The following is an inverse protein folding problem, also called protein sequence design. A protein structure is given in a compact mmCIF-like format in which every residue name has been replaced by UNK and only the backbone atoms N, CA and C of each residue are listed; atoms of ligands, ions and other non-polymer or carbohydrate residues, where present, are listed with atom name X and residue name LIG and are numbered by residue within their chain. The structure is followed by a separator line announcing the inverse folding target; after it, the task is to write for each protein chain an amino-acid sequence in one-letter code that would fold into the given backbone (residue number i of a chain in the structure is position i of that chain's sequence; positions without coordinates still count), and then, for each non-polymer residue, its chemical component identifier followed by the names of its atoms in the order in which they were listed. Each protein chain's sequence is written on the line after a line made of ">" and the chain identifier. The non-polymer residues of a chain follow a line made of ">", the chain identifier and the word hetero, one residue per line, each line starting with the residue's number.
data_IF_551536786040
#
_entry.id   IF_551536786040
#
_cell.length_a   1.000
_cell.length_b   1.000
_cell.length_c   1.000
_cell.angle_alpha   90.00
_cell.angle_beta   90.00
_cell.angle_gamma   90.00
#
_symmetry.space_group_name_H-M   'P 1'
#
loop_
_entity.id
_entity.type
_entity.pdbx_description
1 polymer ?
#
# COMPACT_ATOMS: atom_id res chain seq x y z
N UNK A 1 -25.18 -36.87 -10.52
CA UNK A 1 -24.34 -35.68 -9.46
C UNK A 1 -22.89 -35.95 -9.47
N UNK A 2 -22.28 -34.95 -10.01
CA UNK A 2 -20.38 -35.43 -9.81
C UNK A 2 -20.08 -34.40 -8.24
N UNK A 3 -19.90 -35.48 -7.10
CA UNK A 3 -19.35 -34.81 -5.51
C UNK A 3 -18.08 -33.79 -6.72
N UNK A 4 -18.52 -32.55 -6.09
CA UNK A 4 -17.35 -31.22 -6.11
C UNK A 4 -16.40 -32.03 -5.53
N UNK A 5 -15.05 -32.15 -6.29
CA UNK A 5 -14.10 -32.28 -5.40
C UNK A 5 -13.32 -31.60 -4.86
N UNK A 6 -13.42 -31.65 -3.46
CA UNK A 6 -12.52 -30.90 -2.22
C UNK A 6 -11.10 -29.85 -2.79
N UNK A 7 -11.25 -29.13 -3.50
CA UNK A 7 -10.73 -27.73 -3.71
C UNK A 7 -10.15 -27.79 -2.49
N UNK A 8 -8.58 -27.75 -2.33
CA UNK A 8 -8.04 -27.46 -1.38
C UNK A 8 -6.79 -26.38 -2.10
N UNK A 9 -6.72 -25.24 -1.38
CA UNK A 9 -5.39 -24.35 -2.03
C UNK A 9 -4.54 -24.86 -1.44
N UNK A 10 -2.99 -24.53 -2.58
CA UNK A 10 -1.57 -24.34 -2.11
C UNK A 10 -1.45 -23.44 -0.86
N UNK A 11 -0.43 -23.10 -0.20
CA UNK A 11 0.10 -22.89 0.82
C UNK A 11 -0.01 -21.02 0.23
N UNK A 12 0.42 -21.10 -0.82
CA UNK A 12 0.78 -19.72 -1.52
C UNK A 12 -0.70 -18.88 -1.70
N UNK A 13 -1.47 -19.90 -2.75
CA UNK A 13 -2.94 -19.54 -2.26
C UNK A 13 -3.65 -18.97 -1.28
N UNK A 14 -3.44 -20.13 0.10
CA UNK A 14 -3.97 -20.09 1.67
C UNK A 14 -3.94 -18.67 1.90
N UNK A 15 -2.15 -18.42 1.73
CA UNK A 15 -1.80 -16.96 1.74
C UNK A 15 -2.31 -15.98 1.91
N UNK A 16 -2.61 -15.97 0.10
CA UNK A 16 -3.05 -14.64 -0.59
C UNK A 16 -5.34 -14.75 0.00
N UNK A 17 -5.69 -15.97 0.35
CA UNK A 17 -6.96 -16.02 0.79
C UNK A 17 -7.13 -15.16 2.11
N UNK A 18 -5.77 -15.80 2.87
CA UNK A 18 -6.21 -15.18 4.14
C UNK A 18 -5.68 -13.79 4.58
N UNK A 19 -4.90 -12.78 3.55
CA UNK A 19 -4.48 -11.44 3.26
C UNK A 19 -5.79 -10.36 2.86
N UNK A 20 -6.54 -11.19 2.19
CA UNK A 20 -7.78 -10.96 1.29
C UNK A 20 -8.87 -10.39 2.45
N UNK A 21 -8.73 -11.63 3.24
CA UNK A 21 -9.82 -12.07 4.41
C UNK A 21 -9.93 -10.59 5.47
N UNK A 22 -8.62 -10.63 5.83
CA UNK A 22 -7.72 -9.65 6.54
C UNK A 22 -8.13 -8.12 6.23
N UNK A 23 -8.05 -8.15 4.75
CA UNK A 23 -8.33 -6.88 4.14
C UNK A 23 -9.57 -6.91 4.68
N UNK A 24 -10.46 -7.67 4.22
CA UNK A 24 -12.37 -7.68 4.90
C UNK A 24 -12.68 -7.22 5.99
N UNK A 25 -12.31 -7.93 6.91
CA UNK A 25 -11.92 -7.81 8.50
C UNK A 25 -11.84 -6.26 8.94
N UNK A 26 -10.73 -5.57 8.09
CA UNK A 26 -10.11 -4.18 8.51
C UNK A 26 -11.28 -3.03 7.99
N UNK A 27 -11.55 -3.44 6.76
CA UNK A 27 -13.07 -2.56 6.07
C UNK A 27 -13.89 -2.60 6.65
N UNK A 28 -14.54 -3.91 7.01
CA UNK A 28 -15.69 -3.99 8.20
C UNK A 28 -15.41 -3.66 9.30
N UNK A 29 -14.51 -3.51 9.97
CA UNK A 29 -14.44 -3.27 11.15
C UNK A 29 -14.13 -1.49 11.40
N UNK A 30 -13.86 -0.85 10.59
CA UNK A 30 -13.28 0.68 10.30
C UNK A 30 -14.54 1.36 9.60
N UNK A 31 -15.09 2.05 10.77
CA UNK A 31 -16.84 2.80 10.15
C UNK A 31 -16.71 3.96 9.45
N UNK A 32 -15.07 4.33 8.57
CA UNK A 32 -15.05 5.25 7.49
C UNK A 32 -14.32 4.20 6.14
N UNK A 33 -13.85 5.47 5.40
CA UNK A 33 -13.25 4.62 4.14
C UNK A 33 -11.41 4.51 4.64
N UNK A 34 -10.35 3.36 4.56
CA UNK A 34 -10.01 2.79 4.27
C UNK A 34 -8.90 2.62 2.93
N UNK A 35 -7.54 3.49 2.59
CA UNK A 35 -6.83 3.14 1.60
C UNK A 35 -6.20 2.14 2.15
N UNK A 36 -6.16 0.50 1.00
CA UNK A 36 -4.74 -0.20 1.43
C UNK A 36 -4.28 -0.54 -0.06
N UNK A 37 -2.91 -0.35 0.21
CA UNK A 37 -2.00 -0.68 -0.71
C UNK A 37 -1.34 -2.33 0.09
N UNK A 38 -1.10 -2.86 -1.61
CA UNK A 38 -0.74 -4.29 -1.80
C UNK A 38 0.52 -4.12 -2.28
N UNK A 39 1.54 -4.45 -1.88
CA UNK A 39 2.77 -5.11 -3.14
C UNK A 39 2.67 -5.36 -4.22
N UNK A 40 3.29 -4.56 -5.07
CA UNK A 40 3.11 -5.18 -6.69
C UNK A 40 3.95 -6.14 -6.62
N UNK A 41 4.98 -6.79 -6.30
CA UNK A 41 5.47 -7.63 -6.03
C UNK A 41 6.20 -8.57 -4.28
N UNK A 42 6.29 -9.33 -4.27
CA UNK A 42 6.64 -10.36 -3.09
C UNK A 42 8.34 -10.36 -2.86
N UNK A 43 8.60 -8.89 -2.33
CA UNK A 43 10.14 -8.77 -1.83
C UNK A 43 9.97 -8.99 -0.51
N UNK A 44 9.11 -9.90 0.31
CA UNK A 44 9.02 -9.94 2.00
C UNK A 44 9.11 -8.49 2.16
N UNK A 45 8.65 -8.72 3.71
CA UNK A 45 8.63 -7.53 4.72
C UNK A 45 7.21 -6.84 5.08
N UNK A 46 6.33 -6.76 4.22
CA UNK A 46 5.27 -5.58 4.45
C UNK A 46 4.32 -6.94 3.18
N UNK A 47 2.64 -7.51 3.76
CA UNK A 47 1.99 -7.80 2.82
C UNK A 47 1.07 -6.83 2.47
N UNK A 48 1.05 -5.43 3.31
CA UNK A 48 -0.45 -4.76 2.90
C UNK A 48 0.67 -3.29 4.09
N UNK A 49 -0.34 -2.10 3.45
CA UNK A 49 -0.04 -1.06 4.63
C UNK A 49 -1.46 -0.32 4.18
N UNK A 50 -1.86 0.13 5.23
CA UNK A 50 -3.14 0.75 5.39
C UNK A 50 -3.23 2.59 5.93
N UNK A 51 -4.09 3.46 5.64
CA UNK A 51 -4.49 4.05 6.36
C UNK A 51 -6.03 5.09 6.12
N UNK A 52 -6.30 5.54 7.07
CA UNK A 52 -7.76 6.08 6.64
C UNK A 52 -7.88 7.16 5.74
N UNK A 53 -8.74 7.12 4.79
CA UNK A 53 -8.86 8.46 3.66
C UNK A 53 -8.31 9.29 4.49
N UNK A 54 -7.23 10.28 3.72
CA UNK A 54 -6.64 11.43 3.80
C UNK A 54 -5.90 11.47 4.63
N UNK A 55 -5.71 10.22 5.61
CA UNK A 55 -4.63 10.11 6.49
C UNK A 55 -3.06 10.09 5.75
N UNK A 56 -1.84 9.92 6.33
CA UNK A 56 -0.13 9.57 5.89
C UNK A 56 0.44 8.77 7.09
N UNK A 57 -0.74 8.42 8.02
CA UNK A 57 -0.46 7.21 9.20
C UNK A 57 -0.62 5.97 9.09
N UNK A 58 0.54 5.92 7.80
CA UNK A 58 -0.04 4.41 7.17
C UNK A 58 0.90 3.84 8.59
N UNK A 59 -0.39 2.26 8.39
CA UNK A 59 -0.18 1.09 9.47
C UNK A 59 0.44 -0.06 8.28
N UNK A 60 1.55 -0.66 8.57
CA UNK A 60 2.14 -2.15 7.89
C UNK A 60 1.63 -2.98 8.51
N UNK A 61 1.71 -4.30 8.17
CA UNK A 61 0.93 -4.69 8.07
C UNK A 61 1.64 -6.75 7.08
N UNK A 62 2.46 -7.50 8.47
CA UNK A 62 2.78 -8.49 7.95
C UNK A 62 1.53 -10.35 8.32
N UNK A 63 1.30 -10.32 7.23
CA UNK A 63 0.11 -11.35 7.34
C UNK A 63 0.25 -12.51 7.52
N UNK A 64 0.40 -13.47 8.40
CA UNK A 64 0.23 -15.12 9.03
C UNK A 64 -0.87 -15.66 9.17
N UNK A 65 -0.85 -16.92 8.92
CA UNK A 65 -2.48 -17.49 8.99
C UNK A 65 -2.18 -18.84 8.56
N UNK A 66 -3.17 -19.52 9.32
CA UNK A 66 -2.98 -21.42 9.48
C UNK A 66 -4.70 -21.50 8.79
N UNK A 67 -4.62 -22.70 8.11
CA UNK A 67 -5.67 -23.54 8.49
C UNK A 67 -5.58 -25.08 8.77
N UNK A 68 -4.89 -25.15 9.61
CA UNK A 68 -4.43 -26.59 10.11
C UNK A 68 -5.33 -26.76 11.34
N UNK A 69 -5.89 -27.84 11.84
CA UNK A 69 -6.47 -28.02 12.58
C UNK A 69 -5.57 -28.67 14.15
N UNK A 70 -5.31 -27.96 14.82
CA UNK A 70 -4.65 -28.11 16.22
C UNK A 70 -5.91 -28.68 17.52
N UNK A 71 -4.97 -29.20 18.84
CA UNK A 71 -5.95 -29.43 19.67
C UNK A 71 -6.69 -28.21 19.97
N UNK A 72 -8.31 -28.60 20.50
CA UNK A 72 -9.49 -27.56 21.18
C UNK A 72 -9.42 -26.34 20.53
N UNK A 73 -8.19 -25.43 21.28
CA UNK A 73 -8.12 -24.19 21.30
C UNK A 73 -6.75 -23.71 20.65
N UNK A 74 -6.06 -24.49 20.45
CA UNK A 74 -4.26 -23.88 20.19
C UNK A 74 -4.29 -23.31 18.68
N UNK A 75 -3.53 -22.79 18.25
CA UNK A 75 -2.97 -22.47 17.12
C UNK A 75 -1.86 -22.64 16.87
N UNK A 76 -0.56 -22.71 15.86
CA UNK A 76 0.36 -23.26 15.09
C UNK A 76 0.34 -22.67 13.96
N UNK A 77 1.49 -21.20 13.59
CA UNK A 77 1.75 -21.06 12.75
C UNK A 77 3.31 -21.06 12.36
N UNK A 78 4.17 -21.77 11.24
CA UNK A 78 5.40 -21.52 10.64
C UNK A 78 5.79 -20.98 9.70
N UNK A 79 6.50 -19.54 9.80
CA UNK A 79 7.00 -19.08 8.46
C UNK A 79 8.73 -18.32 8.80
N UNK A 80 9.20 -18.10 8.04
CA UNK A 80 10.50 -17.93 7.93
C UNK A 80 10.85 -17.01 8.35
N UNK A 81 12.03 -17.01 9.16
CA UNK A 81 12.08 -15.30 10.32
C UNK A 81 12.46 -14.32 8.96
N UNK A 82 11.27 -13.22 9.64
CA UNK A 82 11.59 -12.04 8.41
C UNK A 82 12.68 -11.11 8.44
N UNK A 83 13.29 -10.96 7.02
CA UNK A 83 14.65 -10.36 7.33
C UNK A 83 13.97 -8.62 7.68
N UNK A 84 13.37 -7.97 8.45
CA UNK A 84 13.34 -6.89 8.77
C UNK A 84 13.57 -6.30 9.78
N UNK A 85 13.48 -4.92 10.09
CA UNK A 85 13.75 -4.07 11.02
C UNK A 85 12.67 -3.97 11.50
N UNK A 86 12.73 -3.69 12.83
CA UNK A 86 11.07 -3.19 14.26
C UNK A 86 11.03 -2.22 13.23
N UNK A 87 9.76 -2.32 12.98
CA UNK A 87 9.48 -1.06 12.53
C UNK A 87 8.09 -0.57 13.54
N UNK A 88 7.87 0.52 14.17
CA UNK A 88 6.79 1.09 15.16
C UNK A 88 5.30 1.28 14.49
N UNK A 89 5.52 0.99 13.20
CA UNK A 89 3.92 0.82 12.28
C UNK A 89 3.81 -0.29 12.01
N UNK A 90 4.62 -1.10 11.82
CA UNK A 90 4.62 -2.93 11.31
C UNK A 90 3.94 -3.97 12.43
N UNK A 91 2.74 -4.42 12.31
CA UNK A 91 2.34 -5.15 13.09
C UNK A 91 2.46 -6.82 12.44
N UNK A 92 2.53 -7.78 12.83
CA UNK A 92 2.17 -8.63 12.52
C UNK A 92 1.07 -9.19 12.79
N UNK A 93 -0.33 -9.98 11.58
CA UNK A 93 -1.25 -10.24 12.09
C UNK A 93 -1.36 -11.63 12.03
N UNK A 94 -1.70 -12.21 13.40
CA UNK A 94 -1.85 -13.75 12.86
C UNK A 94 -3.59 -13.78 12.70
N UNK A 95 -3.86 -14.74 12.15
CA UNK A 95 -5.19 -15.14 12.15
C UNK A 95 -5.21 -17.12 12.10
N UNK A 96 -6.32 -17.61 12.34
CA UNK A 96 -6.81 -18.91 12.14
C UNK A 96 -8.27 -18.79 11.18
N UNK A 97 -8.14 -19.66 9.74
CA UNK A 97 -8.79 -19.96 8.80
C UNK A 97 -9.41 -21.46 8.35
N UNK A 98 -10.70 -21.05 8.93
CA UNK A 98 -11.54 -22.15 8.56
C UNK A 98 -11.91 -22.41 7.08
N UNK A 99 -11.31 -23.50 6.16
CA UNK A 99 -11.58 -23.73 4.87
C UNK A 99 -12.81 -23.97 4.53
N UNK A 100 -13.77 -24.82 5.61
CA UNK A 100 -15.21 -25.00 5.21
C UNK A 100 -16.36 -24.11 4.77
N UNK A 101 -16.13 -22.73 5.82
CA UNK A 101 -16.90 -22.19 5.88
C UNK A 101 -15.94 -20.58 4.89
N UNK A 102 -14.55 -20.64 5.04
CA UNK A 102 -14.11 -19.76 4.33
C UNK A 102 -14.02 -18.41 5.20
N UNK A 103 -13.82 -18.25 6.02
CA UNK A 103 -13.96 -17.39 7.45
C UNK A 103 -12.64 -17.41 8.20
N UNK A 104 -12.12 -15.95 8.60
CA UNK A 104 -11.52 -16.24 9.68
C UNK A 104 -12.14 -17.13 11.30
N UNK A 105 -11.07 -16.87 12.23
CA UNK A 105 -11.82 -17.56 13.65
C UNK A 105 -11.27 -16.02 14.46
N UNK A 106 -12.02 -15.91 15.27
CA UNK A 106 -11.83 -15.36 16.97
C UNK A 106 -11.04 -15.88 17.29
N UNK A 107 -9.86 -15.36 17.94
CA UNK A 107 -9.68 -14.04 17.65
C UNK A 107 -8.29 -13.96 16.67
N UNK A 108 -8.17 -13.20 16.44
CA UNK A 108 -6.85 -12.50 15.96
C UNK A 108 -5.74 -11.96 16.58
N UNK A 109 -4.61 -12.01 16.25
CA UNK A 109 -3.44 -11.33 16.99
C UNK A 109 -2.70 -10.29 16.26
N UNK A 110 -2.66 -9.42 16.87
CA UNK A 110 -1.70 -8.15 16.54
C UNK A 110 -0.36 -7.92 17.16
N UNK A 111 0.74 -8.57 16.44
CA UNK A 111 2.12 -8.03 17.52
C UNK A 111 2.76 -7.30 16.70
N UNK A 112 3.14 -6.51 17.87
CA UNK A 112 4.23 -5.61 17.00
C UNK A 112 5.69 -5.93 16.88
N UNK A 113 6.04 -5.61 15.58
CA UNK A 113 7.31 -6.09 15.23
C UNK A 113 8.49 -6.22 16.13
N UNK A 114 8.41 -5.29 16.93
CA UNK A 114 9.67 -5.42 18.07
C UNK A 114 9.45 -6.21 19.60
N UNK A 115 8.40 -6.90 19.41
CA UNK A 115 7.66 -7.65 20.41
C UNK A 115 7.31 -9.20 19.72
N UNK A 116 7.76 -9.36 18.52
CA UNK A 116 7.72 -10.60 17.67
C UNK A 116 8.55 -11.77 18.23
N UNK A 117 9.63 -11.41 18.92
CA UNK A 117 10.41 -12.74 19.98
C UNK A 117 9.87 -12.96 20.90
N UNK A 118 8.92 -12.25 21.60
CA UNK A 118 8.14 -12.48 22.70
C UNK A 118 7.26 -13.65 22.67
N UNK A 119 6.86 -13.86 21.20
CA UNK A 119 5.20 -14.70 21.28
C UNK A 119 5.59 -15.80 20.04
N UNK A 120 6.92 -15.27 19.54
CA UNK A 120 7.53 -16.83 18.79
C UNK A 120 8.87 -17.35 19.04
N UNK A 121 8.82 -18.77 18.68
CA UNK A 121 9.96 -19.17 18.95
C UNK A 121 10.71 -20.05 17.72
N UNK A 122 12.18 -19.83 17.59
CA UNK A 122 12.86 -20.43 16.40
C UNK A 122 12.95 -21.56 16.45
N UNK A 123 12.75 -21.85 15.21
CA UNK A 123 12.71 -23.84 15.23
C UNK A 123 13.76 -23.80 14.29
N UNK A 124 14.76 -24.84 14.07
CA UNK A 124 15.86 -25.13 13.26
C UNK A 124 16.78 -24.94 13.98
N UNK A 125 17.68 -25.67 14.27
CA UNK A 125 19.33 -25.62 14.74
C UNK A 125 19.74 -26.85 14.42
N UNK A 126 19.71 -27.37 13.09
CA UNK A 126 19.99 -28.09 12.27
C UNK A 126 20.30 -28.19 11.25
N UNK A 127 21.77 -28.07 10.64
CA UNK A 127 21.76 -28.45 8.88
C UNK A 127 21.49 -27.59 7.69
N UNK A 128 21.65 -26.39 7.34
CA UNK A 128 21.36 -25.50 5.91
C UNK A 128 19.51 -25.39 5.53
N UNK A 129 18.96 -24.91 6.58
CA UNK A 129 17.90 -24.67 6.54
C UNK A 129 17.36 -23.03 6.93
N UNK A 130 17.04 -22.30 6.23
CA UNK A 130 16.71 -21.19 7.05
C UNK A 130 16.33 -20.79 7.99
N UNK A 131 16.07 -20.00 8.94
CA UNK A 131 15.74 -19.75 10.08
C UNK A 131 14.60 -19.73 10.12
N UNK A 132 13.68 -20.80 10.85
CA UNK A 132 12.21 -20.23 11.29
C UNK A 132 11.66 -20.17 12.32
N UNK A 133 10.77 -19.14 12.58
CA UNK A 133 9.83 -18.95 13.68
C UNK A 133 8.55 -19.78 13.33
N UNK A 134 8.43 -20.03 14.71
CA UNK A 134 7.07 -20.73 15.18
C UNK A 134 6.22 -19.99 16.52
N UNK A 135 4.91 -19.35 15.57
CA UNK A 135 4.30 -18.65 16.25
C UNK A 135 3.01 -19.34 17.04
N UNK A 136 2.92 -20.11 18.59
CA UNK A 136 1.91 -20.93 19.00
C UNK A 136 0.94 -19.66 20.19
N UNK A 137 -0.58 -19.81 20.32
CA UNK A 137 -0.65 -19.25 21.21
C UNK A 137 -2.54 -19.87 21.20
N UNK A 138 -3.35 -19.96 22.01
CA UNK A 138 -4.37 -20.46 22.34
C UNK A 138 -5.54 -19.29 22.25
N UNK A 139 -6.94 -20.09 21.54
CA UNK A 139 -7.60 -19.01 21.06
C UNK A 139 -8.81 -18.51 22.07
N UNK A 140 -8.78 -18.67 23.38
CA UNK A 140 -9.43 -18.78 24.63
C UNK A 140 -9.75 -17.22 24.73
N UNK A 141 -10.28 -16.67 24.99
CA UNK A 141 -10.29 -15.27 25.80
C UNK A 141 -9.89 -15.52 27.51
N UNK A 142 -9.71 -16.59 27.98
CA UNK A 142 -9.09 -16.64 29.03
C UNK A 142 -7.50 -16.96 29.09
N UNK A 143 -7.21 -17.14 27.68
CA UNK A 143 -5.54 -17.55 27.32
C UNK A 143 -4.62 -16.65 28.56
N UNK A 144 -3.59 -17.34 29.03
CA UNK A 144 -1.80 -17.24 29.60
C UNK A 144 -1.30 -17.24 28.85
N UNK A 145 -1.15 -17.66 28.38
CA UNK A 145 0.27 -17.40 26.88
C UNK A 145 0.78 -16.19 26.59
N UNK A 146 1.91 -16.51 26.12
CA UNK A 146 2.74 -15.08 26.08
C UNK A 146 1.36 -14.05 24.70
N UNK A 147 1.06 -14.75 24.07
CA UNK A 147 0.12 -13.70 22.87
C UNK A 147 -0.96 -13.35 23.29
N UNK A 148 -1.60 -14.32 24.52
CA UNK A 148 -3.03 -13.43 24.69
C UNK A 148 -3.04 -12.03 24.98
N UNK A 149 -2.16 -10.93 25.59
CA UNK A 149 -2.09 -10.04 25.20
C UNK A 149 -2.44 -9.04 24.30
N UNK A 150 -2.37 -9.42 22.91
CA UNK A 150 -1.80 -9.77 21.51
C UNK A 150 -3.36 -9.79 21.14
N UNK A 151 -4.31 -10.31 21.66
CA UNK A 151 -5.95 -10.93 21.19
C UNK A 151 -6.08 -9.79 20.64
N UNK A 152 -7.03 -9.90 19.36
CA UNK A 152 -8.06 -8.84 19.24
C UNK A 152 -9.51 -9.44 18.76
N UNK A 153 -10.29 -8.76 18.86
CA UNK A 153 -11.54 -9.60 18.03
C UNK A 153 -11.36 -8.98 16.53
N UNK A 154 -11.67 -9.80 15.60
CA UNK A 154 -11.91 -9.51 14.02
C UNK A 154 -12.44 -8.25 13.87
N UNK A 155 -13.50 -8.24 14.46
CA UNK A 155 -14.84 -6.70 14.61
C UNK A 155 -14.08 -5.46 14.74
N UNK A 156 -12.77 -5.52 15.77
CA UNK A 156 -12.17 -4.46 16.46
C UNK A 156 -10.73 -4.43 15.93
N UNK A 157 -10.26 -5.23 14.74
CA UNK A 157 -9.15 -5.06 14.29
C UNK A 157 -8.61 -3.50 13.67
N UNK A 158 -9.61 -2.93 12.93
CA UNK A 158 -9.55 -1.29 12.49
C UNK A 158 -9.42 -0.30 13.78
N UNK A 159 -10.21 -0.80 14.92
CA UNK A 159 -9.63 0.08 15.93
C UNK A 159 -8.48 -0.47 16.91
N UNK A 160 -7.84 -1.73 16.50
CA UNK A 160 -6.87 -1.62 17.76
C UNK A 160 -5.73 -1.04 16.95
N UNK A 161 -5.37 -0.80 15.83
CA UNK A 161 -4.42 0.01 15.13
C UNK A 161 -3.71 1.36 15.60
N UNK A 162 -4.79 2.19 16.18
CA UNK A 162 -4.74 3.26 17.05
C UNK A 162 -4.11 4.41 16.16
N UNK A 163 -5.08 4.74 14.94
CA UNK A 163 -4.53 5.50 13.64
C UNK A 163 -4.91 6.85 14.88
N UNK A 164 -3.95 7.77 13.80
CA UNK A 164 -3.99 9.09 14.64
C UNK A 164 -5.82 10.17 14.10
N UNK A 165 -6.00 9.51 13.06
CA UNK A 165 -7.05 10.15 12.89
C UNK A 165 -8.69 9.40 13.05
N UNK A 166 -10.04 9.79 13.59
CA UNK A 166 -11.12 9.67 13.46
C UNK A 166 -11.79 9.52 12.34
N UNK A 167 -12.31 8.66 12.06
CA UNK A 167 -13.10 7.94 10.59
C UNK A 167 -14.19 9.12 10.46
N UNK A 168 -14.34 9.94 9.60
CA UNK A 168 -15.49 11.14 8.97
C UNK A 168 -16.84 10.28 9.12
N UNK A 169 -17.54 11.17 9.53
CA UNK A 169 -19.24 10.50 9.61
C UNK A 169 -19.89 10.06 8.28
N UNK A 170 -19.15 10.80 7.02
CA UNK A 170 -19.50 10.40 5.83
C UNK A 170 -18.53 9.97 4.72
N UNK A 171 -18.64 9.22 3.88
CA UNK A 171 -17.90 8.33 2.98
C UNK A 171 -17.54 9.81 1.91
N UNK A 172 -16.27 9.89 1.48
CA UNK A 172 -15.89 10.97 0.93
C UNK A 172 -16.72 10.89 -0.95
N UNK A 173 -17.93 11.82 -1.30
CA UNK A 173 -17.88 11.65 -2.27
C UNK A 173 -17.26 12.33 -3.61
N UNK A 174 -16.73 11.51 -5.09
CA UNK A 174 -16.62 11.47 -5.65
C UNK A 174 -15.25 10.40 -5.71
N UNK A 175 -15.25 9.14 -5.06
CA UNK A 175 -14.12 8.23 -5.06
C UNK A 175 -14.86 7.37 -6.49
N UNK A 176 -13.86 7.49 -7.83
CA UNK A 176 -14.21 6.97 -8.78
C UNK A 176 -14.57 5.25 -8.59
N UNK A 177 -15.71 4.43 -9.30
CA UNK A 177 -15.73 3.10 -8.78
C UNK A 177 -15.42 2.29 -9.81
N UNK A 178 -14.92 2.83 -11.30
CA UNK A 178 -14.51 2.47 -11.91
C UNK A 178 -13.34 2.52 -12.43
N UNK A 179 -11.67 1.25 -13.08
CA UNK A 179 -10.57 1.52 -13.43
C UNK A 179 -10.60 2.51 -14.54
N UNK A 180 -10.40 3.40 -14.76
CA UNK A 180 -10.04 4.05 -16.49
C UNK A 180 -8.64 3.45 -17.13
N UNK A 181 -8.89 2.68 -17.61
CA UNK A 181 -7.63 1.53 -18.14
C UNK A 181 -6.66 2.47 -18.69
N UNK A 182 -6.92 3.86 -19.12
CA UNK A 182 -6.04 4.48 -19.47
C UNK A 182 -4.90 5.04 -18.37
N UNK A 183 -5.75 5.51 -17.01
CA UNK A 183 -4.61 5.47 -16.05
C UNK A 183 -3.12 4.33 -15.52
N UNK A 184 -3.90 3.16 -15.63
CA UNK A 184 -3.21 2.11 -15.49
C UNK A 184 -1.82 1.72 -16.39
N UNK A 185 -1.95 2.18 -17.80
CA UNK A 185 -0.75 2.21 -18.35
C UNK A 185 0.17 3.02 -18.08
N UNK A 186 -0.04 4.14 -17.89
CA UNK A 186 1.10 5.44 -17.06
C UNK A 186 1.64 4.78 -15.83
N UNK A 187 0.81 3.85 -14.99
CA UNK A 187 1.14 3.51 -13.61
C UNK A 187 2.06 1.97 -13.99
N UNK A 188 1.45 1.48 -14.98
CA UNK A 188 2.38 0.36 -15.29
C UNK A 188 3.85 0.18 -15.64
N UNK A 189 4.16 1.35 -16.67
CA UNK A 189 5.37 2.20 -16.94
C UNK A 189 5.97 2.48 -15.86
N UNK A 190 5.67 3.19 -15.04
CA UNK A 190 6.32 4.23 -13.88
C UNK A 190 6.83 2.54 -13.04
N UNK A 191 5.57 1.39 -12.78
CA UNK A 191 5.68 0.35 -12.19
C UNK A 191 7.41 -0.55 -12.59
N UNK A 192 7.11 -0.71 -13.88
CA UNK A 192 8.39 -1.35 -14.24
C UNK A 192 9.64 -0.37 -14.23
N UNK A 193 9.68 0.89 -14.48
CA UNK A 193 10.77 1.54 -14.29
C UNK A 193 11.34 2.06 -12.50
N UNK A 194 10.49 1.54 -11.72
CA UNK A 194 10.86 1.56 -10.21
C UNK A 194 11.67 0.26 -10.13
N UNK A 195 10.95 -0.87 -10.64
CA UNK A 195 11.67 -2.07 -10.23
C UNK A 195 13.03 -2.35 -10.69
N UNK A 196 12.75 -1.88 -11.97
CA UNK A 196 14.45 -2.12 -12.52
C UNK A 196 15.31 -1.14 -11.79
N UNK A 197 14.92 -0.13 -11.52
CA UNK A 197 16.30 1.43 -10.41
C UNK A 197 16.04 0.53 -9.35
N UNK A 198 15.08 -0.92 -8.32
CA UNK A 198 14.85 -1.04 -7.05
C UNK A 198 16.19 -1.52 -6.89
N UNK A 199 16.39 -1.22 -5.57
CA UNK A 199 17.84 -2.07 -4.68
C UNK A 199 17.82 -2.97 -3.92
N UNK A 200 16.05 -3.53 -4.07
CA UNK A 200 15.54 -4.57 -3.21
C UNK A 200 15.38 -4.19 -1.61
N UNK A 201 16.14 -3.13 -1.50
CA UNK A 201 15.14 -2.46 0.21
C UNK A 201 14.27 -1.82 -0.57
N UNK A 202 13.85 -1.31 -1.25
CA UNK A 202 12.32 -0.86 -1.06
C UNK A 202 11.01 -1.49 -2.12
N UNK A 203 10.02 -1.51 -1.19
CA UNK A 203 9.02 -2.22 -1.49
C UNK A 203 7.96 -1.28 -2.12
N UNK A 204 7.23 -1.22 -3.61
CA UNK A 204 6.68 -0.75 -3.91
C UNK A 204 5.12 -1.06 -4.07
N UNK A 205 4.31 -0.32 -3.19
CA UNK A 205 2.79 -0.93 -3.23
C UNK A 205 1.60 -0.25 -4.54
N UNK A 206 0.82 -0.53 -4.69
CA UNK A 206 -0.58 0.06 -5.40
C UNK A 206 -1.51 -0.09 -4.26
N UNK A 207 -2.15 0.77 -4.84
CA UNK A 207 -4.02 0.97 -4.29
C UNK A 207 -4.70 -0.11 -4.79
N UNK A 208 -5.85 -0.77 -3.72
CA UNK A 208 -6.29 -1.76 -4.01
C UNK A 208 -7.73 -1.70 -2.67
N UNK A 209 -8.81 -0.85 -3.53
CA UNK A 209 -8.62 -0.47 -5.28
C UNK A 209 -7.91 0.70 -5.48
N UNK A 210 -7.88 1.12 -6.79
CA UNK A 210 -7.26 1.89 -7.21
C UNK A 210 -8.36 3.14 -7.08
N UNK A 211 -9.38 3.86 -6.49
CA UNK A 211 -10.15 5.04 -5.90
C UNK A 211 -9.59 6.42 -5.78
N UNK A 212 -8.93 6.09 -5.60
CA UNK A 212 -8.14 7.54 -4.68
C UNK A 212 -6.86 7.94 -5.30
N UNK A 213 -7.21 9.61 -5.22
CA UNK A 213 -5.79 10.13 -5.80
C UNK A 213 -4.15 9.93 -5.79
N UNK A 214 -3.99 8.43 -5.26
CA UNK A 214 -2.86 7.89 -4.76
C UNK A 214 -2.34 6.58 -4.94
N UNK A 215 -1.77 6.60 -5.99
CA UNK A 215 -2.27 5.00 -6.85
C UNK A 215 -0.38 4.75 -6.69
N UNK A 216 0.87 5.12 -5.99
CA UNK A 216 1.66 4.01 -5.45
C UNK A 216 2.36 4.68 -3.68
N UNK A 217 2.47 3.52 -3.46
CA UNK A 217 3.26 4.01 -2.32
C UNK A 217 4.44 2.85 -1.79
N UNK A 218 5.92 4.16 -2.16
CA UNK A 218 6.59 3.14 -1.35
C UNK A 218 7.43 2.75 -0.28
N UNK A 219 7.71 1.99 0.46
CA UNK A 219 8.53 1.92 1.70
C UNK A 219 9.93 1.61 1.42
N UNK A 220 11.36 2.02 2.65
CA UNK A 220 12.27 1.11 2.46
C UNK A 220 12.24 0.28 4.03
N UNK A 221 12.47 -0.69 3.72
CA UNK A 221 12.73 -1.78 4.65
C UNK A 221 13.61 -1.61 5.66
N UNK A 222 14.40 -0.95 5.38
CA UNK A 222 16.09 -0.69 6.34
C UNK A 222 15.86 0.99 7.38
N UNK A 223 15.24 1.41 6.29
CA UNK A 223 15.08 2.32 7.14
C UNK A 223 13.45 3.19 7.72
N UNK A 224 12.46 2.22 6.84
CA UNK A 224 10.71 2.68 7.30
C UNK A 224 10.30 3.87 6.67
N UNK A 225 11.16 4.75 5.69
CA UNK A 225 10.95 5.63 5.21
C UNK A 225 10.35 5.14 4.12
N UNK A 226 8.99 6.68 3.93
CA UNK A 226 7.76 6.00 2.63
C UNK A 226 7.29 7.07 1.78
N UNK A 227 6.97 7.32 0.74
CA UNK A 227 6.67 8.11 -0.16
C UNK A 227 5.43 7.90 -0.77
N UNK A 228 4.45 8.60 -1.78
CA UNK A 228 3.70 8.00 -2.35
C UNK A 228 3.34 9.03 -3.67
N UNK A 229 2.87 8.84 -4.28
CA UNK A 229 2.56 9.10 -5.65
C UNK A 229 1.16 9.20 -6.46
N UNK A 230 0.69 9.96 -7.02
CA UNK A 230 -0.53 9.97 -7.95
C UNK A 230 0.37 10.28 -9.58
N UNK A 231 -0.53 9.27 -10.10
CA UNK A 231 0.51 9.24 -11.30
C UNK A 231 -0.46 9.12 -12.61
N UNK A 232 -0.46 10.75 -13.55
CA UNK A 232 -1.56 10.83 -14.30
C UNK A 232 -1.01 10.78 -15.68
N UNK A 233 -1.69 10.24 -16.44
CA UNK A 233 -1.46 10.40 -17.79
C UNK A 233 -2.46 11.77 -18.13
N UNK A 234 -1.73 12.32 -19.68
CA UNK A 234 -2.09 13.79 -19.76
C UNK A 234 -2.54 13.29 -21.18
N UNK A 235 -3.67 14.24 -21.52
CA UNK A 235 -4.38 14.06 -23.11
C UNK A 235 -3.75 15.47 -23.64
N UNK A 236 -3.26 15.33 -24.93
CA UNK A 236 -3.01 16.79 -25.36
C UNK A 236 -3.96 17.06 -26.46
N UNK A 237 -4.48 18.25 -26.38
CA UNK A 237 -5.41 19.21 -27.24
C UNK A 237 -4.74 19.50 -28.88
N UNK A 238 -5.35 18.88 -29.51
CA UNK A 238 -4.75 19.41 -30.99
C UNK A 238 -4.15 20.25 -31.62
N UNK A 239 -4.57 21.49 -30.83
CA UNK A 239 -4.67 22.51 -31.65
C UNK A 239 -3.69 23.63 -31.27
N UNK A 240 -2.71 23.73 -29.59
CA UNK A 240 -2.27 24.20 -28.74
C UNK A 240 -1.42 23.42 -28.31
N UNK A 241 -0.83 22.21 -28.67
CA UNK A 241 0.20 21.20 -27.71
C UNK A 241 0.24 21.04 -26.33
N UNK A 242 -1.36 21.84 -25.54
CA UNK A 242 -1.51 21.82 -24.41
C UNK A 242 -1.62 20.39 -24.42
N UNK A 243 -1.19 20.08 -22.98
CA UNK A 243 -1.55 18.72 -22.25
C UNK A 243 -2.23 19.36 -20.85
N UNK A 244 -3.10 18.68 -20.04
CA UNK A 244 -3.88 18.54 -18.82
C UNK A 244 -3.55 17.16 -18.26
N UNK A 245 -3.87 17.69 -17.10
CA UNK A 245 -3.98 16.32 -16.46
C UNK A 245 -5.49 17.13 -15.12
N UNK A 246 -6.32 16.33 -14.95
CA UNK A 246 -7.09 16.93 -13.67
C UNK A 246 -7.31 15.78 -12.32
N UNK A 247 -7.23 16.46 -11.16
CA UNK A 247 -6.70 15.34 -10.18
C UNK A 247 -8.32 15.88 -9.25
N UNK A 248 -8.62 14.83 -8.85
CA UNK A 248 -9.93 15.09 -8.41
C UNK A 248 -9.89 15.75 -6.43
N UNK A 249 -10.78 17.09 -6.34
CA UNK A 249 -10.39 17.73 -4.72
C UNK A 249 -10.81 16.80 -3.96
N UNK A 250 -11.68 15.92 -3.84
CA UNK A 250 -12.24 15.33 -3.10
C UNK A 250 -11.26 14.42 -2.57
N UNK A 251 -10.50 13.87 -3.34
CA UNK A 251 -9.84 12.62 -2.91
C UNK A 251 -7.95 13.16 -2.77
N UNK A 252 -7.68 14.05 -2.82
CA UNK A 252 -6.19 15.44 -3.07
C UNK A 252 -6.02 15.62 -1.75
N UNK A 253 -5.24 15.01 -0.65
CA UNK A 253 -4.67 15.55 0.26
C UNK A 253 -3.44 16.10 0.26
N UNK A 254 -3.07 17.18 0.13
CA UNK A 254 -1.49 17.58 -0.28
C UNK A 254 -0.33 17.40 1.03
N UNK A 255 0.82 16.85 0.72
CA UNK A 255 1.95 15.96 2.09
C UNK A 255 3.11 16.54 1.51
N UNK A 256 4.05 16.62 2.28
CA UNK A 256 5.42 16.96 1.77
C UNK A 256 6.19 15.63 0.98
N UNK A 257 5.79 14.12 1.51
CA UNK A 257 6.06 13.28 1.21
C UNK A 257 5.08 12.67 0.08
N UNK A 258 3.95 12.98 -0.67
CA UNK A 258 3.33 12.85 -1.42
C UNK A 258 3.52 13.74 -2.76
N UNK A 259 3.47 12.76 -3.79
CA UNK A 259 4.28 14.34 -5.12
C UNK A 259 3.01 13.02 -6.26
N UNK A 260 3.49 13.95 -7.22
CA UNK A 260 2.12 13.90 -8.47
C UNK A 260 3.20 14.08 -9.90
N UNK A 261 2.87 13.05 -10.26
CA UNK A 261 4.25 12.51 -11.71
C UNK A 261 2.85 12.74 -12.74
N UNK A 262 2.94 13.80 -13.93
CA UNK A 262 2.26 13.60 -14.99
C UNK A 262 3.14 13.41 -15.82
N UNK A 263 2.42 12.55 -16.98
CA UNK A 263 3.16 11.93 -18.09
C UNK A 263 2.69 12.23 -19.44
N UNK A 264 3.17 12.39 -20.89
CA UNK A 264 2.27 12.05 -21.86
C UNK A 264 2.99 11.11 -22.69
N UNK A 265 2.15 10.53 -23.36
CA UNK A 265 2.71 9.41 -24.44
C UNK A 265 1.60 9.89 -25.56
N UNK A 266 2.39 10.15 -27.09
CA UNK A 266 2.39 10.41 -28.01
C UNK A 266 1.68 9.16 -28.61
N UNK A 267 0.62 8.87 -28.76
CA UNK A 267 -0.32 7.60 -29.26
C UNK A 267 0.12 7.80 -30.59
N UNK A 268 0.09 8.93 -31.62
CA UNK A 268 -0.01 9.15 -33.03
C UNK A 268 1.76 8.70 -33.37
N UNK A 269 2.75 8.67 -32.66
CA UNK A 269 4.40 8.62 -33.22
C UNK A 269 4.68 7.29 -31.87
N UNK A 270 4.02 6.49 -30.95
CA UNK A 270 4.06 5.52 -30.51
C UNK A 270 5.21 5.45 -29.52
N UNK A 271 5.33 6.96 -28.96
CA UNK A 271 6.40 7.27 -28.19
C UNK A 271 6.14 7.95 -26.72
N UNK A 272 7.21 8.14 -26.04
CA UNK A 272 6.71 8.69 -24.25
C UNK A 272 7.80 10.21 -24.53
N UNK A 273 6.81 10.75 -24.52
CA UNK A 273 7.39 12.12 -24.22
C UNK A 273 8.62 12.69 -23.64
N UNK A 274 9.70 13.35 -23.83
CA UNK A 274 11.02 13.26 -23.44
C UNK A 274 11.26 13.39 -22.20
N UNK A 275 9.83 14.92 -21.68
CA UNK A 275 9.49 15.28 -20.56
C UNK A 275 8.61 14.84 -19.50
N UNK A 276 8.76 14.95 -18.60
CA UNK A 276 7.29 14.61 -17.29
C UNK A 276 7.97 15.62 -16.19
N UNK A 277 6.64 15.53 -15.76
CA UNK A 277 6.48 17.01 -14.50
C UNK A 277 6.79 15.94 -13.04
N UNK A 278 7.39 15.91 -12.26
CA UNK A 278 7.69 15.22 -11.06
C UNK A 278 7.65 16.58 -9.95
N UNK A 279 5.74 16.37 -9.31
CA UNK A 279 5.89 17.92 -8.72
C UNK A 279 6.03 17.15 -7.02
N UNK A 280 5.94 17.76 -6.08
CA UNK A 280 5.80 17.86 -4.76
C UNK A 280 4.32 18.63 -4.28
N UNK A 281 3.48 17.57 -3.66
CA UNK A 281 1.71 17.23 -4.15
C UNK A 281 1.40 18.76 -3.15
N UNK A 282 2.52 19.57 -2.38
CA UNK A 282 2.24 20.86 -1.65
C UNK A 282 2.37 21.70 -2.36
N UNK A 283 3.50 21.91 -3.82
CA UNK A 283 3.67 22.67 -4.90
C UNK A 283 2.64 22.91 -5.67
N UNK A 284 1.90 21.74 -5.77
CA UNK A 284 0.67 21.56 -6.88
C UNK A 284 -0.44 21.84 -6.35
N UNK A 285 -0.90 21.82 -4.97
CA UNK A 285 -1.67 22.70 -4.47
C UNK A 285 -1.41 24.04 -4.29
N UNK A 286 -0.49 24.79 -4.13
CA UNK A 286 -0.47 26.15 -4.31
C UNK A 286 0.09 26.52 -6.12
N UNK A 287 0.05 26.04 -6.84
CA UNK A 287 0.05 26.38 -8.30
C UNK A 287 -0.88 26.04 -9.26
N UNK A 288 -2.12 24.80 -8.79
CA UNK A 288 -2.65 24.06 -9.56
C UNK A 288 -4.05 25.37 -9.43
N UNK A 289 -4.89 25.84 -10.54
CA UNK A 289 -6.10 26.00 -10.62
C UNK A 289 -7.36 25.30 -10.59
N UNK A 290 -8.35 25.60 -9.63
CA UNK A 290 -9.31 24.70 -9.01
C UNK A 290 -10.99 25.02 -10.70
N UNK A 291 -10.91 24.26 -11.24
CA UNK A 291 -11.90 24.21 -12.17
C UNK A 291 -13.41 23.08 -11.80
N UNK A 292 -14.60 23.62 -11.19
CA UNK A 292 -15.55 22.34 -10.49
C UNK A 292 -14.60 21.38 -9.50
N UNK A 293 -14.79 20.11 -9.47
CA UNK A 293 -14.56 18.89 -8.64
C UNK A 293 -13.18 19.33 -8.63
N UNK A 294 -11.89 19.25 -9.97
CA UNK A 294 -10.89 19.15 -10.03
C UNK A 294 -9.56 20.55 -9.89
N UNK A 295 -8.88 19.93 -9.58
CA UNK A 295 -7.42 20.90 -9.75
C UNK A 295 -6.68 20.37 -10.74
N UNK A 296 -6.04 21.43 -11.67
CA UNK A 296 -6.23 21.83 -12.91
C UNK A 296 -4.72 21.38 -13.29
N UNK A 297 -3.66 20.73 -13.60
CA UNK A 297 -2.95 20.31 -14.26
C UNK A 297 -3.10 21.17 -15.72
N UNK A 298 -2.74 22.56 -16.50
CA UNK A 298 -2.05 22.66 -17.45
C UNK A 298 -0.61 23.44 -18.17
N UNK A 299 -0.40 22.71 -18.96
CA UNK A 299 0.87 23.20 -19.80
C UNK A 299 1.11 22.85 -21.11
N UNK A 300 1.86 23.55 -21.60
CA UNK A 300 2.07 22.92 -23.22
C UNK A 300 3.71 22.06 -23.27
N UNK A 301 3.16 20.96 -24.36
CA UNK A 301 4.54 20.69 -24.90
C UNK A 301 5.65 21.31 -25.85
N UNK A 302 5.35 22.28 -25.88
CA UNK A 302 6.41 23.60 -26.58
C UNK A 302 7.32 24.24 -25.86
N UNK A 303 8.58 23.51 -25.81
CA UNK A 303 9.82 23.65 -24.90
C UNK A 303 10.14 25.19 -25.01
N UNK A 304 9.82 25.82 -25.91
CA UNK A 304 9.99 27.16 -25.52
C UNK A 304 9.08 28.25 -24.78
N UNK A 305 8.02 28.09 -24.48
CA UNK A 305 7.03 28.43 -23.22
C UNK A 305 7.31 28.00 -22.13
N UNK A 306 7.42 29.58 -21.65
CA UNK A 306 8.16 29.61 -19.57
C UNK A 306 6.34 29.22 -19.53
N UNK A 307 6.47 28.04 -18.04
CA UNK A 307 5.23 27.98 -17.90
C UNK A 307 5.49 27.56 -16.24
N UNK A 308 4.37 27.98 -15.29
CA UNK A 308 4.50 27.90 -13.64
C UNK A 308 4.77 26.14 -13.57
N UNK A 309 5.01 25.21 -14.38
CA UNK A 309 5.34 23.73 -14.00
C UNK A 309 7.23 23.48 -14.87
N UNK A 310 7.60 24.56 -15.28
CA UNK A 310 8.60 24.43 -16.00
C UNK A 310 10.59 23.24 -14.59
N UNK A 311 9.87 24.43 -13.53
CA UNK A 311 11.21 24.11 -12.08
C UNK A 311 10.92 22.89 -11.93
N UNK A 312 9.83 22.16 -12.44
CA UNK A 312 9.42 20.91 -11.74
C UNK A 312 9.57 19.61 -13.40
N UNK A 313 10.16 19.93 -14.18
CA UNK A 313 10.48 19.06 -15.37
C UNK A 313 11.21 18.22 -15.02
N UNK A 314 10.89 16.70 -15.52
CA UNK A 314 11.86 15.54 -15.45
C UNK A 314 12.19 15.24 -16.83
N UNK A 315 13.43 13.97 -16.66
CA UNK A 315 13.35 13.55 -18.30
C UNK A 315 12.85 12.36 -17.64
N UNK A 316 11.41 12.14 -18.51
CA UNK A 316 10.66 10.74 -18.30
C UNK A 316 11.29 9.62 -18.25
N UNK A 317 12.33 9.26 -18.56
CA UNK A 317 13.06 8.29 -17.91
C UNK A 317 13.33 7.87 -16.61
N UNK A 318 13.58 9.26 -15.97
CA UNK A 318 14.13 9.74 -14.37
C UNK A 318 13.21 9.99 -13.56
N UNK A 319 12.11 9.56 -14.19
CA UNK A 319 11.04 9.36 -12.72
C UNK A 319 10.79 8.72 -12.01
N UNK A 320 11.26 7.45 -12.08
CA UNK A 320 11.11 6.42 -10.95
C UNK A 320 12.45 6.52 -9.84
N UNK A 321 13.31 7.13 -10.59
CA UNK A 321 14.98 7.39 -9.26
C UNK A 321 14.28 8.45 -8.85
N UNK A 322 14.10 10.00 -9.54
CA UNK A 322 13.27 10.87 -8.83
C UNK A 322 12.52 10.62 -7.60
N UNK A 323 12.14 9.60 -7.71
CA UNK A 323 10.72 8.91 -6.73
C UNK A 323 11.89 8.62 -5.79
N UNK A 324 12.68 7.63 -6.11
CA UNK A 324 13.43 6.83 -4.84
C UNK A 324 14.27 7.58 -4.16
N UNK A 325 14.91 8.85 -4.72
CA UNK A 325 15.53 9.69 -4.02
C UNK A 325 14.79 10.46 -3.24
N UNK A 326 13.13 10.91 -3.84
CA UNK A 326 12.55 11.61 -3.05
C UNK A 326 11.89 10.43 -1.44
N UNK A 327 12.21 9.14 -1.44
CA UNK A 327 11.76 8.39 -1.06
C UNK A 327 12.63 7.90 0.49
N UNK A 328 13.99 8.19 0.11
CA UNK A 328 15.32 8.29 0.41
C UNK A 328 15.73 9.70 1.33
N UNK A 329 15.38 10.73 0.89
CA UNK A 329 15.16 12.24 1.22
C UNK A 329 14.38 12.26 3.04
N UNK A 330 15.30 12.92 3.80
CA UNK A 330 14.48 13.54 4.69
C UNK A 330 13.56 14.44 4.53
N UNK A 331 12.29 14.06 5.43
CA UNK A 331 11.66 14.79 4.82
C UNK A 331 11.83 16.90 5.24
N UNK A 332 11.78 17.76 4.79
CA UNK A 332 12.02 18.87 4.86
C UNK A 332 11.48 19.33 6.36
N UNK A 333 11.63 19.77 7.18
CA UNK A 333 10.91 20.49 8.59
C UNK A 333 10.52 21.56 8.25
N UNK A 334 9.91 21.91 7.40
CA UNK A 334 9.04 22.74 6.71
C UNK A 334 7.61 23.28 6.38
N UNK A 335 7.10 22.10 7.40
CA UNK A 335 5.51 22.74 7.29
C UNK A 335 4.33 22.03 8.26
N UNK A 336 4.52 22.98 9.53
CA UNK A 336 3.49 22.11 10.52
C UNK A 336 2.60 23.48 10.67
#
# INVERSE_FOLDING_TARGET
>A
MRQAGSWRPDDAQLGWIIENRVDEAYILSWPGQLETYVPLHDTGGFDRARAPLGSYDFRLDQIKGTASVYLKNQIEIGFTTPTLHPNRNLDFTFVDYLLPTRELIDPAWLVPSDKLAEVCSATGTGGSREPRWLFTADRSGLARDRAAKYQVALRELAAARRWSILPRKSAAVGVSANPIETGMFFERHFDATFLEAASGDEVLMASAPDNFSRHRLAFSKESGRWASIAIHGSAASNSSNLIQANIHAATFFPHPRHYILVQHYDRRRAEWYPWSWFIPSTDFARLAAGKGPYLLFTTTLNPQRVNRWLPYRIATASAATAFQAALHHPASRRAA
#
